data_IF_538836603053
#
_entry.id   IF_538836603053
#
_cell.length_a   1.000
_cell.length_b   1.000
_cell.length_c   1.000
_cell.angle_alpha   90.00
_cell.angle_beta   90.00
_cell.angle_gamma   90.00
#
_symmetry.space_group_name_H-M   'P 1'
#
loop_
_entity.id
_entity.type
_entity.pdbx_description
1 polymer ?
#
# COMPACT_ATOMS: atom_id res chain seq x y z
N UNK A 1 -26.40 -10.35 -44.26
CA UNK A 1 -25.48 -10.48 -42.81
C UNK A 1 -24.54 -10.66 -41.87
N UNK A 2 -23.56 -10.94 -42.84
CA UNK A 2 -22.71 -11.49 -41.86
C UNK A 2 -20.96 -10.50 -42.08
N UNK A 3 -20.75 -9.27 -42.81
CA UNK A 3 -20.08 -7.79 -42.30
C UNK A 3 -20.23 -7.06 -41.76
N UNK A 4 -20.83 -7.08 -40.75
CA UNK A 4 -21.34 -5.57 -40.12
C UNK A 4 -20.38 -6.04 -39.03
N UNK A 5 -20.44 -7.38 -38.41
CA UNK A 5 -19.81 -7.75 -37.27
C UNK A 5 -18.41 -8.01 -36.95
N UNK A 6 -17.48 -7.87 -38.27
CA UNK A 6 -16.37 -7.80 -38.41
C UNK A 6 -15.25 -6.56 -37.88
N UNK A 7 -16.07 -5.52 -38.17
CA UNK A 7 -15.63 -4.06 -38.07
C UNK A 7 -15.46 -3.56 -36.65
N UNK A 8 -16.32 -4.40 -35.49
CA UNK A 8 -16.35 -3.94 -34.45
C UNK A 8 -15.74 -4.17 -33.48
N UNK A 9 -14.76 -5.38 -33.63
CA UNK A 9 -13.98 -5.82 -32.88
C UNK A 9 -12.53 -5.38 -32.69
N UNK A 10 -11.78 -4.73 -33.93
CA UNK A 10 -10.83 -3.87 -33.02
C UNK A 10 -11.01 -2.75 -32.60
N UNK A 11 -12.22 -1.92 -32.25
CA UNK A 11 -12.51 -1.32 -31.59
C UNK A 11 -12.91 -0.90 -30.32
N UNK A 12 -13.48 -2.27 -29.91
CA UNK A 12 -13.57 -2.53 -28.76
C UNK A 12 -12.74 -3.24 -27.90
N UNK A 13 -11.48 -3.45 -28.88
CA UNK A 13 -9.97 -4.05 -28.42
C UNK A 13 -9.46 -2.72 -28.02
N UNK A 14 -9.39 -1.57 -28.86
CA UNK A 14 -8.57 -0.50 -28.94
C UNK A 14 -9.02 0.31 -27.58
N UNK A 15 -10.55 0.51 -27.40
CA UNK A 15 -10.97 0.71 -26.51
C UNK A 15 -10.57 0.32 -25.18
N UNK A 16 -10.76 -1.07 -24.97
CA UNK A 16 -10.51 -2.16 -24.05
C UNK A 16 -8.18 -1.99 -23.40
N UNK A 17 -7.91 -1.07 -24.34
CA UNK A 17 -6.33 -0.97 -24.35
C UNK A 17 -6.28 0.26 -23.58
N UNK A 18 -7.00 1.45 -23.86
CA UNK A 18 -7.02 2.53 -23.68
C UNK A 18 -7.15 2.96 -22.34
N UNK A 19 -7.80 2.20 -21.01
CA UNK A 19 -8.01 2.43 -20.30
C UNK A 19 -6.79 3.09 -19.14
N UNK A 20 -6.41 4.00 -20.11
CA UNK A 20 -5.27 4.63 -19.25
C UNK A 20 -5.80 5.45 -17.93
N UNK A 21 -5.77 5.35 -16.68
CA UNK A 21 -5.61 5.98 -15.75
C UNK A 21 -6.03 7.05 -15.84
N UNK A 22 -4.82 7.76 -16.50
CA UNK A 22 -4.39 9.34 -16.56
C UNK A 22 -5.81 10.06 -17.62
N UNK A 23 -6.03 9.28 -18.55
CA UNK A 23 -7.36 9.83 -19.29
C UNK A 23 -8.38 9.65 -19.16
N UNK A 24 -8.80 9.13 -17.76
CA UNK A 24 -10.23 8.76 -17.29
C UNK A 24 -10.21 9.90 -15.75
N UNK A 25 -8.69 9.54 -15.44
CA UNK A 25 -8.43 11.25 -14.30
C UNK A 25 -8.92 12.09 -14.82
N UNK A 26 -8.25 12.39 -16.00
CA UNK A 26 -8.14 13.32 -17.03
C UNK A 26 -9.47 14.52 -16.95
N UNK A 27 -10.74 13.13 -17.40
CA UNK A 27 -11.86 13.63 -17.71
C UNK A 27 -12.55 13.96 -16.58
N UNK A 28 -12.21 13.26 -15.57
CA UNK A 28 -13.21 12.86 -14.15
C UNK A 28 -12.59 15.02 -13.48
N UNK A 29 -11.34 14.98 -13.68
CA UNK A 29 -10.86 16.11 -13.18
C UNK A 29 -11.47 17.83 -13.75
N UNK A 30 -11.65 17.71 -15.14
CA UNK A 30 -12.56 17.96 -16.04
C UNK A 30 -13.67 18.27 -15.76
N UNK A 31 -14.54 17.58 -15.39
CA UNK A 31 -16.03 17.49 -15.01
C UNK A 31 -16.09 17.93 -13.81
N UNK A 32 -15.12 17.81 -12.91
CA UNK A 32 -15.18 18.16 -11.29
C UNK A 32 -15.11 19.86 -11.71
N UNK A 33 -13.54 20.21 -12.29
CA UNK A 33 -14.13 21.52 -12.03
C UNK A 33 -14.97 22.23 -13.23
N UNK A 34 -15.69 21.41 -14.11
CA UNK A 34 -16.60 22.60 -14.96
C UNK A 34 -18.07 22.42 -13.83
N UNK A 35 -18.12 21.29 -13.36
CA UNK A 35 -19.46 21.02 -12.67
C UNK A 35 -19.36 22.41 -11.60
N UNK A 36 -18.21 22.27 -10.53
CA UNK A 36 -17.80 23.52 -9.82
C UNK A 36 -18.01 24.94 -9.71
N UNK A 37 -17.44 25.21 -11.55
CA UNK A 37 -17.67 26.54 -11.43
C UNK A 37 -19.26 26.75 -12.35
N UNK A 38 -19.66 25.79 -12.97
CA UNK A 38 -21.56 26.37 -12.88
C UNK A 38 -22.16 26.71 -11.48
N UNK A 39 -21.78 25.50 -10.80
CA UNK A 39 -22.39 25.80 -9.38
C UNK A 39 -22.53 26.70 -8.37
N UNK A 40 -20.61 27.22 -8.63
CA UNK A 40 -20.36 28.71 -7.95
C UNK A 40 -20.84 29.84 -8.94
N UNK A 41 -21.32 29.54 -10.15
CA UNK A 41 -22.11 30.53 -10.97
C UNK A 41 -23.38 31.19 -10.45
N UNK A 42 -24.19 30.20 -9.97
CA UNK A 42 -25.20 30.08 -9.34
C UNK A 42 -25.38 30.40 -8.00
N UNK A 43 -24.30 30.43 -7.50
CA UNK A 43 -24.45 31.09 -5.86
C UNK A 43 -23.28 31.96 -5.37
N UNK A 44 -22.42 32.02 -5.87
CA UNK A 44 -21.24 33.39 -5.90
C UNK A 44 -21.85 34.09 -6.29
N UNK A 45 -21.22 35.80 -6.08
CA UNK A 45 -22.22 37.13 -6.50
C UNK A 45 -20.99 37.25 -7.27
N UNK A 46 -20.21 36.73 -7.72
CA UNK A 46 -18.67 37.46 -8.41
C UNK A 46 -18.56 37.08 -9.56
N UNK A 47 -18.51 37.91 -10.72
CA UNK A 47 -18.38 37.70 -12.58
C UNK A 47 -17.83 36.41 -12.51
N UNK A 48 -16.71 36.30 -12.20
CA UNK A 48 -16.10 34.66 -12.79
C UNK A 48 -15.27 34.14 -11.71
N UNK A 49 -16.42 32.75 -10.81
CA UNK A 49 -15.66 32.00 -10.10
C UNK A 49 -14.61 30.99 -10.21
N UNK A 50 -13.49 31.91 -10.89
CA UNK A 50 -12.16 30.62 -10.79
C UNK A 50 -12.13 29.89 -9.78
N UNK A 51 -12.24 30.36 -8.54
CA UNK A 51 -11.70 29.44 -7.40
C UNK A 51 -12.14 27.74 -6.81
N UNK A 52 -13.37 28.29 -7.40
CA UNK A 52 -14.11 26.80 -7.29
C UNK A 52 -13.95 26.34 -7.93
N UNK A 53 -13.29 25.96 -9.20
CA UNK A 53 -12.74 25.07 -10.52
C UNK A 53 -11.64 24.65 -10.10
N UNK A 54 -10.60 25.71 -9.86
CA UNK A 54 -9.24 25.39 -9.33
C UNK A 54 -9.24 24.62 -7.92
N UNK A 55 -10.61 24.59 -7.09
CA UNK A 55 -10.23 23.67 -5.73
C UNK A 55 -10.45 22.45 -5.89
N UNK A 56 -11.81 22.50 -6.99
CA UNK A 56 -12.56 20.78 -7.25
C UNK A 56 -11.30 19.82 -8.49
N UNK A 57 -10.71 20.88 -8.77
CA UNK A 57 -9.27 20.43 -9.39
C UNK A 57 -8.24 19.78 -8.29
N UNK A 58 -7.94 20.08 -7.70
CA UNK A 58 -6.62 19.68 -6.95
C UNK A 58 -7.67 18.90 -6.00
N UNK A 59 -8.78 18.77 -5.32
CA UNK A 59 -9.82 18.15 -4.55
C UNK A 59 -9.40 16.80 -5.29
N UNK A 60 -10.36 16.31 -6.74
CA UNK A 60 -10.29 15.45 -7.30
C UNK A 60 -9.04 14.62 -7.95
N UNK A 61 -7.84 15.79 -7.53
CA UNK A 61 -6.55 14.61 -8.31
C UNK A 61 -5.83 13.53 -7.18
N UNK A 62 -6.34 13.95 -5.93
CA UNK A 62 -5.87 12.93 -4.48
C UNK A 62 -6.92 11.60 -4.55
N UNK A 63 -6.92 11.02 -3.80
CA UNK A 63 -7.50 10.07 -3.23
C UNK A 63 -8.35 10.32 -2.35
N UNK A 64 -9.49 9.55 -2.01
CA UNK A 64 -10.64 10.08 -1.00
C UNK A 64 -10.57 10.41 -0.07
N UNK A 65 -9.51 9.51 0.87
CA UNK A 65 -9.04 10.60 1.98
C UNK A 65 -8.05 11.50 1.81
N UNK A 66 -6.95 11.65 1.09
CA UNK A 66 -6.52 12.76 0.75
C UNK A 66 -7.36 13.90 0.29
N UNK A 67 -8.49 13.75 -0.69
CA UNK A 67 -8.96 14.65 -0.79
C UNK A 67 -10.05 15.31 0.32
N UNK A 68 -10.19 14.50 1.35
CA UNK A 68 -11.55 14.66 2.29
C UNK A 68 -10.40 15.65 3.11
N UNK A 69 -9.30 15.20 3.34
CA UNK A 69 -8.08 15.49 4.12
C UNK A 69 -7.53 17.19 3.38
N UNK A 70 -6.90 17.11 2.10
CA UNK A 70 -6.83 18.20 1.44
C UNK A 70 -7.74 19.25 1.74
N UNK A 71 -8.68 18.88 1.15
CA UNK A 71 -10.08 19.42 1.18
C UNK A 71 -10.15 20.49 2.68
N UNK A 72 -10.16 19.81 3.36
CA UNK A 72 -10.26 21.09 4.72
C UNK A 72 -9.27 21.61 5.24
N UNK A 73 -8.09 21.04 4.52
CA UNK A 73 -6.62 22.08 5.12
C UNK A 73 -6.28 23.02 4.38
N UNK A 74 -7.14 22.91 2.75
CA UNK A 74 -7.41 23.78 1.75
C UNK A 74 -8.23 25.16 2.42
N UNK A 75 -9.61 24.05 2.67
CA UNK A 75 -10.54 25.57 3.54
C UNK A 75 -10.08 26.72 4.59
N UNK A 76 -9.60 25.40 5.41
CA UNK A 76 -8.48 26.68 6.78
C UNK A 76 -7.69 27.17 6.08
N UNK A 77 -6.75 27.05 5.22
CA UNK A 77 -5.78 27.77 4.50
C UNK A 77 -6.61 29.43 3.55
N UNK A 78 -7.22 28.71 3.02
CA UNK A 78 -8.27 30.42 2.35
C UNK A 78 -8.79 30.95 3.88
N UNK A 79 -9.85 30.61 4.59
CA UNK A 79 -9.80 30.97 5.73
C UNK A 79 -9.22 31.77 6.38
N UNK A 80 -8.20 31.48 7.00
CA UNK A 80 -7.30 32.04 7.64
C UNK A 80 -6.24 33.23 6.63
N UNK A 81 -6.21 33.14 5.25
CA UNK A 81 -6.13 34.31 4.49
C UNK A 81 -6.55 34.98 4.58
N UNK A 82 -8.15 34.74 4.44
CA UNK A 82 -9.10 35.77 5.05
C UNK A 82 -9.47 36.34 6.17
N UNK A 83 -9.15 35.69 6.82
CA UNK A 83 -9.27 36.84 8.20
C UNK A 83 -8.18 37.59 8.70
N UNK A 84 -6.64 37.14 8.31
CA UNK A 84 -5.34 37.81 8.02
C UNK A 84 -5.55 39.27 7.46
N UNK A 85 -6.03 38.87 6.19
CA UNK A 85 -6.13 40.03 5.61
C UNK A 85 -7.50 41.38 6.07
N UNK A 86 -8.81 40.73 6.40
CA UNK A 86 -9.58 41.75 7.13
C UNK A 86 -8.86 42.05 8.46
N UNK A 87 -8.06 41.32 9.16
CA UNK A 87 -7.57 41.86 10.42
C UNK A 87 -6.44 43.20 9.97
N UNK A 88 -5.65 43.00 8.94
CA UNK A 88 -4.81 43.75 8.69
C UNK A 88 -5.18 45.11 7.22
N UNK A 89 -6.93 44.83 7.31
CA UNK A 89 -7.34 45.70 6.59
C UNK A 89 -8.05 47.19 7.12
N UNK A 90 -7.87 46.30 8.25
CA UNK A 90 -8.61 47.35 9.49
C UNK A 90 -7.91 48.38 9.95
N UNK A 91 -6.15 47.72 9.87
CA UNK A 91 -4.77 48.09 10.65
C UNK A 91 -4.43 49.32 9.67
N UNK A 92 -4.33 48.97 8.75
CA UNK A 92 -3.53 49.72 7.10
C UNK A 92 -3.75 49.70 5.83
N UNK A 93 -3.69 51.17 5.45
CA UNK A 93 -3.75 51.18 4.38
C UNK A 93 -3.06 50.51 2.81
N UNK A 94 -3.79 50.49 1.63
CA UNK A 94 -2.55 49.28 0.56
C UNK A 94 -1.60 50.57 0.28
N UNK A 95 -0.50 49.95 0.81
CA UNK A 95 1.25 50.24 0.65
C UNK A 95 2.15 48.90 0.45
N UNK A 96 2.98 49.29 0.01
CA UNK A 96 4.50 48.54 -0.93
C UNK A 96 4.72 47.58 0.62
N UNK A 97 4.36 48.37 1.51
CA UNK A 97 5.27 48.22 2.61
C UNK A 97 4.34 47.05 3.57
N UNK A 98 2.74 47.39 3.57
CA UNK A 98 1.93 47.11 4.19
C UNK A 98 1.11 45.66 3.79
N UNK A 99 1.81 46.08 2.29
CA UNK A 99 2.02 43.89 1.42
C UNK A 99 2.81 43.33 1.91
N UNK A 100 4.15 43.88 2.08
CA UNK A 100 5.32 43.08 2.68
C UNK A 100 4.86 42.53 3.68
N UNK A 101 4.38 42.95 4.58
CA UNK A 101 4.13 42.71 6.22
C UNK A 101 2.86 41.49 5.86
N UNK A 102 1.58 41.87 4.91
CA UNK A 102 0.63 41.19 4.94
C UNK A 102 1.49 39.12 4.44
N UNK A 103 1.93 39.65 3.57
CA UNK A 103 2.90 38.03 3.09
C UNK A 103 3.76 37.25 3.61
N UNK A 104 4.53 37.78 5.01
CA UNK A 104 4.79 37.25 6.29
C UNK A 104 4.09 37.07 7.16
N UNK A 105 3.39 37.91 7.40
CA UNK A 105 2.19 37.52 8.18
C UNK A 105 1.45 36.46 8.19
N UNK A 106 0.83 36.39 6.85
CA UNK A 106 0.13 35.24 6.30
C UNK A 106 1.14 34.08 5.89
N UNK A 107 2.11 33.74 5.64
CA UNK A 107 3.25 32.69 5.82
C UNK A 107 3.54 32.29 7.09
N UNK A 108 3.76 33.14 7.82
CA UNK A 108 4.42 32.61 9.44
C UNK A 108 2.78 32.11 10.18
N UNK A 109 1.79 32.63 9.97
CA UNK A 109 0.20 32.17 10.28
C UNK A 109 0.06 30.94 9.48
N UNK A 110 0.10 30.53 8.26
CA UNK A 110 0.11 29.26 7.35
C UNK A 110 1.11 27.80 7.80
N UNK A 111 2.14 28.80 8.64
CA UNK A 111 3.01 27.64 8.92
C UNK A 111 2.76 27.27 10.71
N UNK A 112 1.97 28.15 11.41
CA UNK A 112 1.31 27.92 12.59
C UNK A 112 0.38 27.29 12.59
N UNK A 113 -0.14 27.39 11.46
CA UNK A 113 -1.47 26.36 11.92
C UNK A 113 -1.13 25.08 10.38
N UNK A 114 0.04 24.65 10.63
CA UNK A 114 0.70 22.87 9.89
C UNK A 114 -0.28 22.87 8.82
N UNK A 115 -0.41 23.88 7.90
CA UNK A 115 -0.73 23.31 6.08
C UNK A 115 0.77 23.49 5.56
N UNK A 116 1.16 22.80 5.68
CA UNK A 116 2.72 22.59 5.18
C UNK A 116 2.76 22.57 3.87
N UNK A 117 1.68 21.96 2.26
CA UNK A 117 1.68 22.07 1.48
C UNK A 117 1.12 23.10 0.83
N UNK A 118 0.00 23.95 1.30
CA UNK A 118 -0.57 25.03 0.64
C UNK A 118 -0.23 26.82 2.11
N UNK A 119 0.58 26.49 2.37
CA UNK A 119 1.13 27.88 3.07
C UNK A 119 1.31 28.98 1.98
N UNK A 120 1.32 28.78 1.00
CA UNK A 120 1.69 29.81 -0.29
C UNK A 120 0.06 30.24 -0.71
N UNK A 121 -0.87 29.16 -0.71
CA UNK A 121 -2.20 29.56 -0.81
C UNK A 121 -3.01 30.46 0.19
N UNK A 122 -2.83 30.96 1.33
CA UNK A 122 -2.88 31.61 2.40
C UNK A 122 -2.52 33.20 1.94
N UNK A 123 -1.42 33.13 1.47
CA UNK A 123 -0.42 34.08 1.43
C UNK A 123 -1.30 34.80 -0.16
N UNK A 124 -1.30 34.18 -1.07
CA UNK A 124 -2.36 34.53 -2.23
C UNK A 124 -3.64 34.77 -2.16
N UNK A 125 -4.49 34.42 -1.05
CA UNK A 125 -6.25 34.62 -0.56
C UNK A 125 -5.92 35.95 -0.16
N UNK A 126 -4.79 35.92 1.03
CA UNK A 126 -4.88 37.50 1.55
C UNK A 126 -4.27 38.44 0.74
N UNK A 127 -3.51 38.55 -0.10
CA UNK A 127 -3.16 39.40 -1.35
C UNK A 127 -4.42 39.75 -2.10
N UNK A 128 -5.27 38.96 -2.74
CA UNK A 128 -6.32 38.89 -3.90
C UNK A 128 -7.78 40.06 -2.91
N UNK A 129 -7.55 39.82 -1.67
CA UNK A 129 -8.87 39.85 -0.97
C UNK A 129 -8.27 41.61 -0.29
N UNK A 130 -7.03 41.71 0.15
CA UNK A 130 -6.43 43.18 0.15
C UNK A 130 -6.47 43.91 -1.25
N UNK A 131 -6.67 43.51 -2.41
CA UNK A 131 -6.37 44.16 -3.35
C UNK A 131 -7.36 44.36 -4.06
N UNK A 132 -8.74 44.21 -3.47
CA UNK A 132 -10.11 44.81 -3.71
C UNK A 132 -10.86 45.38 -3.08
N UNK A 133 -11.21 46.19 -3.44
CA UNK A 133 -11.72 47.73 -2.29
C UNK A 133 -12.69 47.58 -1.80
N UNK A 134 -13.58 46.36 -1.90
CA UNK A 134 -14.72 45.64 -1.30
C UNK A 134 -14.13 44.20 -0.55
N UNK A 135 -13.71 44.61 0.74
CA UNK A 135 -12.98 43.43 1.86
C UNK A 135 -14.27 42.69 2.27
N UNK A 136 -15.04 43.07 2.44
CA UNK A 136 -16.24 42.34 3.12
C UNK A 136 -16.93 41.37 1.93
N UNK A 137 -17.59 41.71 1.33
CA UNK A 137 -18.31 41.04 -0.06
C UNK A 137 -17.60 39.99 -0.90
N UNK A 138 -16.08 40.58 -0.97
CA UNK A 138 -15.32 39.71 -1.50
C UNK A 138 -14.38 38.39 -0.70
N UNK A 139 -14.19 38.82 0.52
CA UNK A 139 -13.88 37.91 1.42
C UNK A 139 -14.85 36.52 1.43
N UNK A 140 -16.39 37.29 1.68
CA UNK A 140 -17.42 36.14 1.28
C UNK A 140 -17.41 35.34 0.27
N UNK A 141 -17.20 35.79 -0.58
CA UNK A 141 -17.30 35.21 -1.74
C UNK A 141 -16.23 34.33 -2.09
N UNK A 142 -14.83 35.01 -1.28
CA UNK A 142 -13.68 33.93 -1.78
C UNK A 142 -13.73 32.46 -0.70
N UNK A 143 -14.51 32.67 0.50
CA UNK A 143 -14.51 31.55 1.20
C UNK A 143 -15.86 30.45 0.75
N UNK A 144 -16.88 31.04 -0.06
CA UNK A 144 -18.22 30.29 -0.53
C UNK A 144 -17.37 29.71 -1.54
N UNK A 145 -16.75 29.84 -2.42
CA UNK A 145 -16.09 29.49 -3.51
C UNK A 145 -15.38 28.56 -3.49
N UNK A 146 -14.56 28.32 -2.49
CA UNK A 146 -13.35 27.80 -1.74
C UNK A 146 -14.00 26.30 -1.38
N UNK A 147 -15.55 26.40 -0.80
CA UNK A 147 -16.23 25.43 0.10
C UNK A 147 -16.90 25.04 -1.48
N UNK A 148 -17.70 25.78 -2.20
CA UNK A 148 -18.24 25.01 -3.41
C UNK A 148 -17.22 24.07 -3.95
N UNK A 149 -16.09 24.81 -4.11
CA UNK A 149 -15.14 23.36 -4.58
C UNK A 149 -14.79 22.57 -4.17
N UNK A 150 -14.43 22.49 -2.79
CA UNK A 150 -13.95 21.40 -1.72
C UNK A 150 -15.44 20.78 -1.79
N UNK A 151 -16.81 21.04 -1.73
CA UNK A 151 -17.77 19.86 -1.34
C UNK A 151 -18.15 19.34 -3.12
N UNK A 152 -18.06 19.92 -4.28
CA UNK A 152 -17.94 19.63 -5.38
C UNK A 152 -16.95 18.09 -6.05
N UNK A 153 -15.80 18.52 -5.29
CA UNK A 153 -14.92 18.14 -5.69
C UNK A 153 -14.74 16.65 -4.49
N UNK A 154 -15.06 16.64 -3.18
CA UNK A 154 -15.85 15.37 -2.67
C UNK A 154 -16.91 14.66 -3.25
N UNK A 155 -18.02 15.14 -3.88
CA UNK A 155 -19.19 14.88 -4.26
C UNK A 155 -18.71 14.11 -5.27
N UNK A 156 -17.78 14.53 -6.21
CA UNK A 156 -17.15 13.69 -7.51
C UNK A 156 -16.60 12.61 -7.31
N UNK A 157 -15.43 12.57 -6.11
CA UNK A 157 -14.68 11.44 -5.68
C UNK A 157 -15.44 10.83 -5.09
N UNK A 158 -16.22 10.95 -4.39
CA UNK A 158 -17.27 10.13 -3.70
C UNK A 158 -18.06 9.03 -4.95
N UNK A 159 -18.74 9.82 -6.30
CA UNK A 159 -19.93 9.26 -7.19
C UNK A 159 -19.37 8.59 -7.89
N UNK A 160 -17.79 9.03 -8.42
CA UNK A 160 -16.61 8.35 -9.23
C UNK A 160 -15.39 8.31 -8.72
N UNK A 161 -15.27 7.37 -7.56
CA UNK A 161 -13.90 6.80 -7.15
C UNK A 161 -13.49 6.30 -7.97
N UNK A 162 -11.98 6.88 -7.40
CA UNK A 162 -10.49 6.42 -8.28
C UNK A 162 -10.46 5.02 -8.33
N UNK A 163 -9.41 4.52 -9.41
CA UNK A 163 -9.51 3.16 -9.78
C UNK A 163 -8.45 2.96 -8.23
N UNK A 164 -8.73 1.36 -7.85
CA UNK A 164 -8.24 0.57 -6.73
C UNK A 164 -7.07 0.01 -7.05
N UNK A 165 -5.91 0.23 -6.76
CA UNK A 165 -4.61 0.05 -6.85
C UNK A 165 -4.12 -1.23 -6.22
N UNK A 166 -5.33 -2.32 -5.57
CA UNK A 166 -5.03 -3.38 -5.15
C UNK A 166 -4.06 -4.61 -6.00
N UNK A 167 -4.60 -4.68 -7.89
CA UNK A 167 -4.14 -5.47 -8.06
C UNK A 167 -2.36 -4.93 -8.77
N UNK A 168 -2.15 -3.62 -8.82
CA UNK A 168 -0.76 -3.35 -8.91
C UNK A 168 0.31 -3.37 -7.96
N UNK A 169 -0.59 -3.60 -6.65
CA UNK A 169 0.14 -3.85 -4.90
C UNK A 169 0.37 -5.14 -4.78
N UNK A 170 -0.51 -6.08 -5.88
CA UNK A 170 -0.81 -7.59 -5.15
C UNK A 170 0.42 -7.79 -6.71
N UNK A 171 0.46 -7.66 -7.41
CA UNK A 171 1.61 -7.93 -8.68
C UNK A 171 3.03 -7.52 -8.66
N UNK A 172 2.98 -5.98 -7.11
CA UNK A 172 4.31 -6.21 -7.02
C UNK A 172 4.69 -6.96 -5.73
N UNK A 173 4.06 -7.46 -4.77
CA UNK A 173 4.27 -8.64 -4.25
C UNK A 173 4.65 -9.72 -4.57
N UNK A 174 3.58 -10.38 -5.63
CA UNK A 174 4.13 -11.66 -6.56
C UNK A 174 5.26 -11.37 -7.25
N UNK A 175 5.91 -10.20 -7.60
CA UNK A 175 7.15 -9.78 -8.45
C UNK A 175 8.21 -9.91 -7.26
N UNK A 176 7.88 -9.36 -6.29
CA UNK A 176 9.23 -9.62 -5.11
C UNK A 176 9.31 -11.53 -4.73
N UNK A 177 8.14 -12.07 -4.80
CA UNK A 177 8.12 -13.67 -3.96
C UNK A 177 9.08 -14.22 -5.47
N UNK A 178 8.65 -13.93 -7.07
CA UNK A 178 9.26 -14.41 -8.19
C UNK A 178 10.99 -14.04 -7.77
N UNK A 179 11.65 -12.88 -7.48
CA UNK A 179 13.03 -12.56 -6.86
C UNK A 179 13.60 -13.47 -6.08
N UNK A 180 13.36 -13.46 -4.63
CA UNK A 180 12.88 -14.39 -3.78
C UNK A 180 13.66 -15.82 -4.59
N UNK A 181 12.16 -16.46 -5.09
CA UNK A 181 12.16 -17.64 -5.88
C UNK A 181 13.56 -17.77 -6.39
N UNK A 182 13.95 -16.95 -7.68
CA UNK A 182 15.01 -16.74 -8.63
C UNK A 182 16.18 -17.34 -7.64
N UNK A 183 16.72 -16.34 -6.63
CA UNK A 183 17.79 -16.67 -5.96
C UNK A 183 17.77 -17.65 -5.00
N UNK A 184 17.31 -17.72 -4.41
CA UNK A 184 17.02 -19.46 -3.82
C UNK A 184 17.20 -20.56 -4.67
N UNK A 185 16.34 -20.74 -5.85
CA UNK A 185 17.13 -21.51 -6.81
C UNK A 185 18.67 -21.55 -7.38
N UNK A 186 18.89 -20.22 -7.78
CA UNK A 186 20.52 -20.39 -8.06
C UNK A 186 21.50 -20.68 -6.73
N UNK A 187 21.02 -20.59 -5.39
CA UNK A 187 21.70 -20.59 -4.42
C UNK A 187 21.64 -22.17 -4.17
N UNK A 188 20.73 -22.78 -4.38
CA UNK A 188 20.67 -24.17 -3.95
C UNK A 188 21.48 -24.95 -5.11
N UNK A 189 21.34 -24.36 -6.48
CA UNK A 189 22.12 -25.34 -7.65
C UNK A 189 23.42 -24.91 -7.28
N UNK A 190 24.17 -24.10 -6.86
CA UNK A 190 25.50 -24.45 -6.28
C UNK A 190 25.84 -25.36 -5.11
N UNK A 191 24.89 -25.41 -4.28
CA UNK A 191 25.54 -25.95 -3.27
C UNK A 191 26.09 -27.42 -3.00
N UNK A 192 25.52 -28.10 -4.35
CA UNK A 192 27.03 -29.24 -4.65
C UNK A 192 27.98 -28.86 -4.87
N UNK A 193 28.75 -27.86 -5.57
CA UNK A 193 29.30 -27.83 -6.30
C UNK A 193 30.55 -26.92 -5.48
N UNK A 194 31.57 -25.94 -6.40
CA UNK A 194 32.78 -25.41 -5.90
C UNK A 194 32.36 -23.83 -5.99
N UNK A 195 31.45 -23.40 -5.60
CA UNK A 195 31.41 -21.65 -6.01
C UNK A 195 32.86 -20.86 -5.23
N UNK A 196 33.04 -20.25 -6.41
CA UNK A 196 34.54 -19.27 -5.75
C UNK A 196 33.63 -18.38 -4.84
N UNK A 197 34.55 -18.28 -3.96
CA UNK A 197 33.73 -17.27 -2.82
C UNK A 197 33.44 -15.98 -3.05
N UNK A 198 34.05 -15.42 -4.54
CA UNK A 198 33.17 -14.40 -5.24
C UNK A 198 32.10 -14.48 -5.44
N UNK A 199 31.86 -15.50 -5.95
CA UNK A 199 30.52 -16.21 -6.85
C UNK A 199 29.26 -15.76 -5.79
N UNK A 200 29.77 -16.62 -4.22
CA UNK A 200 28.78 -16.80 -3.14
C UNK A 200 28.70 -15.42 -2.43
N UNK A 201 29.61 -14.69 -2.52
CA UNK A 201 29.67 -13.12 -2.18
C UNK A 201 28.53 -12.28 -2.92
N UNK A 202 28.82 -12.71 -4.43
CA UNK A 202 27.43 -11.87 -5.58
C UNK A 202 25.99 -12.53 -5.28
N UNK A 203 25.89 -13.70 -4.97
CA UNK A 203 24.99 -13.91 -4.30
C UNK A 203 24.11 -13.26 -2.87
N UNK A 204 25.38 -13.21 -1.82
CA UNK A 204 24.88 -12.14 -0.46
C UNK A 204 24.08 -10.77 -1.34
N UNK A 205 25.13 -10.22 -2.02
CA UNK A 205 25.26 -9.13 -2.57
C UNK A 205 23.65 -9.11 -3.02
N UNK A 206 23.41 -9.54 -4.20
CA UNK A 206 21.97 -9.76 -4.61
C UNK A 206 20.47 -9.60 -3.86
N UNK A 207 21.29 -10.59 -2.55
CA UNK A 207 20.40 -10.74 -1.53
C UNK A 207 19.91 -9.55 -0.44
N UNK A 208 20.56 -8.39 -0.64
CA UNK A 208 20.59 -7.48 -0.06
C UNK A 208 20.21 -6.15 -1.25
N UNK A 209 20.55 -6.55 -2.41
CA UNK A 209 19.13 -5.93 -3.37
C UNK A 209 17.90 -6.03 -3.26
N UNK A 210 17.27 -7.22 -2.59
CA UNK A 210 15.97 -7.32 -2.68
C UNK A 210 15.73 -6.91 -1.45
N UNK A 211 16.14 -6.10 -0.38
CA UNK A 211 15.95 -4.87 0.67
C UNK A 211 15.71 -3.82 0.40
N UNK A 212 16.19 -3.39 -0.98
CA UNK A 212 15.55 -2.15 -1.68
C UNK A 212 14.55 -2.57 -2.70
N UNK A 213 13.83 -3.51 -3.06
CA UNK A 213 12.84 -3.75 -3.36
C UNK A 213 11.69 -3.65 -3.01
N UNK A 214 11.60 -4.21 -1.49
CA UNK A 214 10.84 -4.16 -0.65
C UNK A 214 10.70 -2.68 -0.05
N UNK A 215 11.28 -1.98 -0.10
CA UNK A 215 11.08 -0.16 -0.25
C UNK A 215 10.05 0.29 -1.36
N UNK A 216 9.87 -0.03 -2.84
CA UNK A 216 9.16 -0.03 -3.73
C UNK A 216 7.95 -0.71 -3.59
N UNK A 217 7.78 -1.94 -3.18
CA UNK A 217 6.93 -2.20 -2.43
C UNK A 217 5.82 -1.95 -1.75
N UNK A 218 6.64 -1.70 -0.54
CA UNK A 218 5.99 -1.12 0.80
C UNK A 218 5.28 0.33 -0.47
N UNK A 219 5.80 1.15 -0.85
CA UNK A 219 5.29 2.23 -1.56
C UNK A 219 3.96 1.85 -2.53
N UNK A 220 4.24 0.81 -2.91
CA UNK A 220 2.69 0.45 -4.11
C UNK A 220 1.86 0.16 -3.06
N UNK A 221 2.36 -0.40 -2.31
CA UNK A 221 0.87 -1.08 -0.71
C UNK A 221 0.54 -0.17 -0.05
N UNK A 222 1.16 1.09 0.08
CA UNK A 222 0.64 2.11 1.20
C UNK A 222 -0.20 3.00 -0.12
N UNK A 223 0.20 3.21 -1.49
CA UNK A 223 -0.83 4.19 -1.94
C UNK A 223 -1.92 3.00 -2.77
N UNK A 224 -1.77 1.38 -2.41
CA UNK A 224 -2.93 0.90 -2.34
C UNK A 224 -3.93 0.86 -1.25
N UNK A 225 -3.24 1.06 -0.08
CA UNK A 225 -4.02 1.44 1.54
C UNK A 225 -4.51 1.92 1.81
N UNK A 226 -4.05 3.83 1.15
CA UNK A 226 -4.76 4.98 1.32
C UNK A 226 -5.99 5.10 0.25
N UNK A 227 -5.77 4.38 -0.89
CA UNK A 227 -7.39 4.11 -2.01
C UNK A 227 -8.03 3.13 -1.41
N UNK A 228 -8.08 2.37 -0.35
CA UNK A 228 -8.82 1.72 0.61
C UNK A 228 -9.72 2.14 1.57
N UNK A 229 -8.98 3.35 2.71
CA UNK A 229 -9.49 3.93 3.56
C UNK A 229 -10.81 4.07 3.14
N UNK A 230 -11.29 5.24 2.49
CA UNK A 230 -12.80 5.68 2.21
C UNK A 230 -13.41 5.03 1.04
N UNK A 231 -13.24 4.41 0.43
CA UNK A 231 -14.05 3.98 -0.85
C UNK A 231 -15.08 2.59 -0.57
N UNK A 232 -16.22 3.66 -0.66
CA UNK A 232 -17.63 3.10 0.04
C UNK A 232 -17.75 2.01 -1.02
N UNK A 233 -17.22 1.51 -2.09
CA UNK A 233 -17.52 0.32 -3.20
C UNK A 233 -16.52 -0.46 -2.76
N UNK A 234 -15.86 -0.80 -1.49
CA UNK A 234 -14.99 -1.92 -1.35
C UNK A 234 -15.69 -2.14 0.22
N UNK A 235 -16.08 -2.98 0.41
CA UNK A 235 -17.23 -3.56 1.44
C UNK A 235 -15.78 -4.56 2.28
N UNK A 236 -14.63 -5.20 2.04
CA UNK A 236 -13.47 -5.77 3.25
C UNK A 236 -12.53 -5.09 2.21
N UNK A 237 -12.51 -3.28 2.32
CA UNK A 237 -11.12 -2.68 2.41
C UNK A 237 -10.30 -2.89 3.50
N UNK A 238 -10.93 -2.98 4.62
CA UNK A 238 -9.36 -3.20 5.72
C UNK A 238 -9.07 -4.59 5.86
N UNK A 239 -9.95 -5.49 4.88
CA UNK A 239 -9.38 -7.18 5.53
C UNK A 239 -8.26 -7.55 4.54
N UNK A 240 -8.24 -6.20 3.21
CA UNK A 240 -7.53 -6.68 2.09
C UNK A 240 -6.15 -5.57 2.26
N UNK A 241 -6.22 -4.70 3.34
CA UNK A 241 -5.41 -4.14 3.68
C UNK A 241 -3.88 -4.51 4.85
N UNK A 242 -4.89 -5.24 5.30
CA UNK A 242 -4.08 -6.00 6.91
C UNK A 242 -3.52 -7.58 6.18
N UNK A 243 -4.58 -8.36 4.90
CA UNK A 243 -3.87 -9.07 4.62
C UNK A 243 -2.35 -8.92 3.43
N UNK A 244 -2.56 -7.93 2.75
CA UNK A 244 -1.21 -7.05 2.06
C UNK A 244 -0.45 -7.16 2.87
N UNK A 245 -0.67 -6.19 4.18
CA UNK A 245 0.49 -5.66 5.03
C UNK A 245 1.14 -6.56 5.37
N UNK A 246 0.36 -7.48 6.10
CA UNK A 246 1.04 -8.68 7.10
C UNK A 246 1.58 -9.53 5.79
N UNK A 247 1.08 -9.93 4.52
CA UNK A 247 1.88 -10.61 3.55
C UNK A 247 3.48 -9.99 2.96
N UNK A 248 3.29 -8.60 2.97
CA UNK A 248 4.75 -8.17 2.82
C UNK A 248 5.52 -8.15 3.93
N UNK A 249 5.46 -8.09 5.37
CA UNK A 249 6.06 -8.17 6.23
C UNK A 249 6.46 -9.08 6.23
N UNK A 250 5.83 -10.45 6.28
CA UNK A 250 6.23 -11.68 5.78
C UNK A 250 7.27 -12.27 4.93
N UNK A 251 7.10 -11.34 3.36
CA UNK A 251 8.29 -11.65 2.40
C UNK A 251 9.35 -10.85 2.55
N UNK A 252 9.42 -9.71 3.65
CA UNK A 252 10.29 -9.27 4.28
C UNK A 252 11.55 -9.85 4.99
N UNK A 253 10.71 -11.16 6.10
CA UNK A 253 11.17 -11.54 6.58
C UNK A 253 11.44 -12.89 5.88
N UNK A 254 10.97 -13.32 4.80
CA UNK A 254 11.50 -14.13 4.22
C UNK A 254 13.21 -13.35 3.25
N UNK A 255 13.17 -12.34 3.21
CA UNK A 255 14.50 -11.95 2.20
C UNK A 255 15.49 -11.65 3.07
N UNK A 256 15.21 -11.10 4.64
CA UNK A 256 16.02 -11.10 5.87
C UNK A 256 16.73 -12.62 5.80
N UNK A 257 15.72 -13.51 5.84
CA UNK A 257 16.38 -15.10 6.47
C UNK A 257 17.54 -15.60 5.06
N UNK A 258 16.65 -15.04 3.58
CA UNK A 258 17.83 -15.59 2.65
C UNK A 258 18.90 -14.96 2.63
N UNK A 259 18.85 -13.84 2.89
CA UNK A 259 19.89 -12.53 2.87
C UNK A 259 21.46 -13.50 4.18
N UNK A 260 20.94 -14.09 5.21
CA UNK A 260 21.55 -14.50 6.62
C UNK A 260 22.11 -15.83 5.39
N UNK A 261 20.95 -16.59 5.15
CA UNK A 261 21.46 -17.85 4.63
C UNK A 261 22.63 -17.79 3.58
N UNK A 262 22.74 -17.03 2.29
CA UNK A 262 23.61 -16.80 1.14
C UNK A 262 24.63 -16.19 2.23
N UNK A 263 24.64 -15.79 3.20
CA UNK A 263 25.93 -15.24 4.19
C UNK A 263 26.40 -16.35 4.72
N UNK A 264 25.73 -16.93 5.24
CA UNK A 264 26.20 -18.76 5.62
C UNK A 264 26.58 -19.31 4.63
N UNK A 265 25.87 -19.23 3.33
CA UNK A 265 27.12 -20.29 2.57
C UNK A 265 28.07 -19.46 2.32
N UNK A 266 28.42 -17.97 2.00
CA UNK A 266 29.46 -16.83 1.46
C UNK A 266 30.77 -17.55 2.49
N UNK A 267 30.49 -17.87 3.91
CA UNK A 267 31.35 -18.17 5.04
C UNK A 267 31.78 -19.71 4.87
N UNK A 268 31.01 -20.56 4.87
CA UNK A 268 31.30 -21.95 4.12
C UNK A 268 32.31 -21.89 3.28
N UNK A 269 31.67 -21.29 2.16
CA UNK A 269 32.71 -21.32 1.04
C UNK A 269 34.06 -21.30 1.17
N UNK A 270 34.16 -19.55 1.97
CA UNK A 270 35.47 -19.51 2.47
C UNK A 270 36.39 -20.30 3.52
N UNK A 271 35.86 -20.94 4.20
CA UNK A 271 36.28 -22.17 5.26
C UNK A 271 36.50 -23.61 4.68
N UNK A 272 35.82 -23.74 3.13
CA UNK A 272 36.41 -24.88 2.67
C UNK A 272 37.08 -24.73 1.35
N UNK A 273 37.37 -23.73 0.95
CA UNK A 273 37.78 -23.34 -0.53
C UNK A 273 39.33 -24.62 0.03
N UNK A 274 39.57 -25.73 -1.07
CA UNK A 274 38.91 -25.90 -2.60
C UNK A 274 38.14 -26.92 -2.40
N UNK A 275 37.45 -27.42 -1.54
CA UNK A 275 36.76 -28.45 -1.43
C UNK A 275 35.06 -27.59 -1.67
N UNK A 276 33.99 -28.79 -1.93
CA UNK A 276 32.72 -28.37 -2.18
C UNK A 276 32.05 -27.87 -1.40
N UNK A 277 30.99 -27.01 -1.08
CA UNK A 277 30.18 -26.56 0.14
C UNK A 277 29.96 -27.97 0.93
N UNK A 278 29.08 -28.88 0.29
CA UNK A 278 28.57 -29.69 0.98
C UNK A 278 28.55 -31.32 -0.21
N UNK A 279 29.06 -32.38 0.42
CA UNK A 279 28.97 -33.68 -0.17
C UNK A 279 28.09 -33.44 -1.48
N UNK A 280 28.02 -34.48 -2.48
CA UNK A 280 27.46 -34.50 -3.45
C UNK A 280 25.94 -34.50 -2.74
N UNK A 281 25.42 -35.99 -2.10
CA UNK A 281 24.29 -35.99 -1.61
C UNK A 281 23.63 -35.47 -0.63
N UNK A 282 24.45 -34.82 -0.13
CA UNK A 282 23.95 -33.59 0.92
C UNK A 282 23.56 -32.05 0.22
N UNK A 283 24.38 -31.69 -0.53
CA UNK A 283 23.70 -30.54 -1.59
C UNK A 283 22.66 -30.90 -2.74
N UNK A 284 22.42 -31.84 -2.96
CA UNK A 284 21.25 -32.36 -3.58
C UNK A 284 20.02 -32.17 -2.89
N UNK A 285 20.20 -32.34 -1.26
CA UNK A 285 19.15 -32.10 -0.10
C UNK A 285 18.96 -30.76 0.06
N UNK A 286 19.74 -30.03 -0.22
CA UNK A 286 19.94 -28.50 0.15
C UNK A 286 19.23 -27.98 -1.28
N UNK A 287 19.60 -28.52 -2.92
CA UNK A 287 19.12 -27.48 -3.61
C UNK A 287 17.69 -27.93 -3.64
N UNK A 288 17.25 -29.27 -3.48
CA UNK A 288 16.01 -29.52 -3.33
C UNK A 288 15.09 -28.31 -1.95
N UNK A 289 15.57 -28.75 -1.12
CA UNK A 289 14.77 -27.72 0.00
C UNK A 289 15.00 -26.40 -0.41
N UNK A 290 16.15 -25.18 -0.79
CA UNK A 290 15.65 -24.19 -1.55
C UNK A 290 14.82 -23.89 -2.92
N UNK A 291 14.51 -25.12 -3.49
CA UNK A 291 13.45 -25.28 -4.46
C UNK A 291 11.99 -25.34 -3.82
N UNK A 292 11.95 -26.32 -2.84
CA UNK A 292 11.16 -26.72 -2.45
C UNK A 292 10.31 -24.91 -1.48
N UNK A 293 10.98 -24.73 -0.90
CA UNK A 293 11.02 -23.10 -0.33
C UNK A 293 10.67 -21.73 -0.99
N UNK A 294 11.36 -21.68 -2.09
CA UNK A 294 11.18 -20.98 -3.00
C UNK A 294 9.84 -21.35 -3.37
N UNK A 295 9.18 -22.43 -4.11
CA UNK A 295 7.63 -22.54 -4.67
C UNK A 295 6.42 -22.02 -3.60
N UNK A 296 7.18 -22.56 -2.26
CA UNK A 296 6.40 -22.02 -1.14
C UNK A 296 6.03 -20.45 -0.81
N UNK A 297 7.38 -19.69 -1.10
CA UNK A 297 7.29 -18.16 -1.16
C UNK A 297 6.51 -17.60 -2.18
N UNK A 298 6.92 -18.32 -3.55
CA UNK A 298 5.53 -18.23 -4.55
C UNK A 298 3.60 -18.24 -4.42
N UNK A 299 3.54 -19.41 -3.50
CA UNK A 299 2.47 -20.15 -3.26
C UNK A 299 1.63 -18.84 -1.85
N UNK A 300 3.10 -18.77 -1.20
CA UNK A 300 2.04 -17.40 -0.33
C UNK A 300 2.01 -16.39 -0.82
N UNK A 301 2.61 -15.58 -2.08
CA UNK A 301 2.35 -14.38 -2.51
C UNK A 301 1.15 -14.13 -3.21
N UNK A 302 1.08 -15.91 -4.07
CA UNK A 302 -0.59 -16.03 -4.34
C UNK A 302 -1.55 -16.01 -3.78
N UNK A 303 -1.47 -16.67 -2.49
CA UNK A 303 -2.54 -16.88 -1.43
C UNK A 303 -2.68 -15.36 -0.66
N UNK A 304 -1.74 -14.74 -0.53
CA UNK A 304 -2.06 -12.99 -0.46
C UNK A 304 -2.69 -12.24 -0.90
N UNK A 305 -2.42 -12.46 -2.45
CA UNK A 305 -3.05 -11.65 -3.70
C UNK A 305 -4.31 -12.24 -4.17
N UNK A 306 -4.68 -13.55 -3.82
CA UNK A 306 -5.98 -13.96 -4.49
C UNK A 306 -7.40 -13.24 -3.47
N UNK A 307 -8.32 -13.23 -4.27
CA UNK A 307 -9.56 -11.69 -3.76
C UNK A 307 -10.59 -12.71 -3.46
N UNK A 308 -10.59 -13.97 -3.93
CA UNK A 308 -11.75 -14.85 -4.13
C UNK A 308 -11.74 -16.04 -3.12
N UNK A 309 -12.63 -16.53 -1.98
CA UNK A 309 -12.37 -17.28 -0.66
C UNK A 309 -12.20 -18.97 -1.37
N UNK A 310 -13.33 -19.25 -2.88
CA UNK A 310 -12.66 -20.77 -2.93
C UNK A 310 -11.53 -20.76 -3.95
N UNK A 311 -11.13 -19.25 -4.21
CA UNK A 311 -9.35 -19.53 -4.99
C UNK A 311 -8.29 -19.71 -3.38
N UNK A 312 -8.79 -18.83 -2.42
CA UNK A 312 -8.36 -18.75 -1.26
C UNK A 312 -7.53 -20.03 -0.71
N UNK A 313 -8.73 -21.15 -0.57
CA UNK A 313 -8.42 -22.47 0.30
C UNK A 313 -7.99 -22.81 -0.74
N UNK A 314 -7.89 -23.11 -2.20
CA UNK A 314 -7.33 -23.92 -2.89
C UNK A 314 -5.50 -23.58 -2.83
N UNK A 315 -5.72 -22.51 -2.87
CA UNK A 315 -3.96 -21.62 -2.82
C UNK A 315 -2.93 -22.18 -1.26
N UNK A 316 -4.32 -21.79 -0.05
CA UNK A 316 -3.62 -21.82 0.96
C UNK A 316 -3.89 -23.95 0.97
N UNK A 317 -4.40 -24.93 0.62
CA UNK A 317 -3.73 -26.52 0.58
C UNK A 317 -2.73 -26.74 -0.15
N UNK A 318 -2.25 -25.93 -1.36
CA UNK A 318 -1.00 -26.12 -1.80
C UNK A 318 -0.13 -25.55 -1.31
N UNK A 319 -0.32 -24.59 -0.86
CA UNK A 319 0.78 -24.16 0.15
C UNK A 319 1.09 -24.83 1.35
N UNK A 320 0.27 -25.19 2.03
CA UNK A 320 0.63 -26.01 3.08
C UNK A 320 1.00 -27.53 2.87
N UNK A 321 1.04 -27.83 1.42
CA UNK A 321 1.13 -29.25 1.25
C UNK A 321 2.58 -29.00 0.43
N UNK A 322 2.77 -28.14 -0.04
CA UNK A 322 4.32 -27.26 -0.37
C UNK A 322 5.51 -27.53 0.83
N UNK A 323 4.74 -26.57 1.72
CA UNK A 323 5.20 -26.73 3.48
C UNK A 323 5.81 -28.03 4.03
N UNK A 324 4.80 -29.06 3.94
CA UNK A 324 4.96 -30.07 4.72
C UNK A 324 6.13 -31.28 3.65
N UNK A 325 6.27 -30.71 2.61
CA UNK A 325 7.15 -31.16 1.74
C UNK A 325 8.83 -31.36 1.82
N UNK A 326 8.85 -29.53 2.19
CA UNK A 326 9.65 -28.73 2.56
C UNK A 326 10.56 -28.99 4.21
N UNK A 327 9.61 -29.65 4.79
CA UNK A 327 9.73 -29.74 6.25
C UNK A 327 10.21 -31.15 6.01
N UNK A 328 9.46 -32.18 5.84
CA UNK A 328 10.33 -33.49 5.40
C UNK A 328 11.72 -33.50 4.71
N UNK A 329 12.35 -32.44 3.21
CA UNK A 329 13.46 -32.66 3.09
C UNK A 329 14.04 -31.98 3.97
N UNK A 330 13.34 -30.89 4.99
CA UNK A 330 14.53 -30.62 5.95
C UNK A 330 15.20 -31.53 7.21
N UNK A 331 14.07 -32.76 7.50
CA UNK A 331 14.29 -33.61 8.64
C UNK A 331 15.23 -34.12 7.90
N UNK A 332 15.38 -34.49 6.45
CA UNK A 332 16.55 -35.52 6.04
C UNK A 332 17.60 -34.81 6.07
N UNK A 333 17.67 -33.16 5.48
CA UNK A 333 18.65 -32.49 5.55
C UNK A 333 19.85 -32.42 6.65
N UNK A 334 18.59 -32.56 8.13
CA UNK A 334 19.04 -32.51 9.40
C UNK A 334 20.23 -33.36 9.63
N UNK A 335 19.19 -35.26 9.53
CA UNK A 335 19.85 -35.70 9.69
C UNK A 335 21.12 -35.99 9.07
N UNK A 336 21.44 -35.83 7.75
CA UNK A 336 22.98 -35.80 6.49
C UNK A 336 23.70 -34.78 7.58
N UNK A 337 23.13 -33.55 8.05
CA UNK A 337 24.32 -33.32 8.88
C UNK A 337 24.68 -33.28 10.50
N UNK A 338 23.99 -34.08 10.71
CA UNK A 338 24.24 -34.99 11.83
C UNK A 338 25.60 -35.65 11.85
N UNK A 339 25.10 -36.80 10.82
CA UNK A 339 26.11 -37.92 10.44
C UNK A 339 26.94 -37.17 10.45
N UNK A 340 27.25 -36.07 9.36
CA UNK A 340 28.71 -35.57 9.18
C UNK A 340 29.11 -35.17 10.37
N UNK A 341 28.68 -34.26 11.45
CA UNK A 341 28.87 -33.90 12.27
C UNK A 341 29.61 -35.27 13.26
N UNK A 342 29.00 -36.18 13.83
CA UNK A 342 29.95 -36.82 14.36
C UNK A 342 31.18 -37.37 13.76
N UNK A 343 31.14 -37.25 12.31
CA UNK A 343 32.35 -37.59 11.69
C UNK A 343 33.97 -35.96 12.09
N UNK A 344 33.25 -35.05 11.25
CA UNK A 344 34.23 -33.80 11.68
C UNK A 344 33.18 -33.13 12.49
N UNK A 345 34.17 -32.48 13.25
CA UNK A 345 32.95 -31.54 13.78
C UNK A 345 33.39 -30.17 13.92
N UNK A 346 34.03 -29.93 12.62
CA UNK A 346 34.26 -28.95 12.03
C UNK A 346 33.10 -27.47 11.11
N UNK A 347 32.98 -26.09 11.61
CA UNK A 347 32.09 -25.58 11.22
C UNK A 347 30.34 -26.28 11.30
N UNK A 348 30.51 -26.70 12.83
CA UNK A 348 28.92 -27.03 12.80
C UNK A 348 28.01 -25.70 13.51
N UNK A 349 28.35 -24.96 13.68
CA UNK A 349 27.97 -23.88 13.59
C UNK A 349 27.38 -23.31 12.22
N UNK A 350 28.00 -23.68 11.22
CA UNK A 350 27.07 -23.16 9.92
C UNK A 350 25.94 -24.20 9.44
N UNK A 351 26.28 -25.18 9.52
CA UNK A 351 25.08 -26.04 9.28
C UNK A 351 24.10 -26.05 10.10
N UNK A 352 24.39 -25.55 11.43
CA UNK A 352 23.39 -25.07 12.48
C UNK A 352 22.53 -23.88 11.90
N UNK A 353 23.39 -23.17 11.89
CA UNK A 353 22.77 -21.13 11.34
C UNK A 353 21.84 -21.92 9.93
N UNK A 354 22.25 -22.92 9.34
CA UNK A 354 21.58 -23.21 7.91
C UNK A 354 20.41 -23.62 8.46
N UNK A 355 20.47 -24.53 9.03
CA UNK A 355 18.64 -25.39 9.32
C UNK A 355 18.23 -24.53 10.63
N UNK A 356 18.63 -23.59 11.39
CA UNK A 356 18.06 -22.37 11.79
C UNK A 356 17.02 -21.68 11.11
N UNK A 357 18.06 -20.91 9.72
CA UNK A 357 17.14 -20.32 9.03
C UNK A 357 16.34 -20.48 8.00
N UNK A 358 16.20 -21.92 7.76
CA UNK A 358 15.40 -23.00 7.48
C UNK A 358 14.23 -22.97 7.75
N UNK A 359 14.55 -23.33 8.89
CA UNK A 359 13.37 -23.10 10.13
C UNK A 359 12.29 -21.96 10.54
N UNK A 360 13.35 -21.02 10.41
CA UNK A 360 12.74 -19.72 10.60
C UNK A 360 11.44 -19.14 9.06
N UNK A 361 11.99 -19.86 8.08
CA UNK A 361 11.63 -19.53 7.05
C UNK A 361 10.03 -20.23 7.04
N UNK A 362 10.03 -21.56 7.36
CA UNK A 362 9.07 -22.37 7.12
C UNK A 362 7.79 -21.72 8.29
N UNK A 363 8.51 -21.69 9.71
CA UNK A 363 7.71 -20.63 11.05
C UNK A 363 6.76 -19.44 10.02
N UNK A 364 7.48 -18.92 9.17
CA UNK A 364 6.92 -17.56 8.67
C UNK A 364 5.89 -17.91 7.60
N UNK A 365 6.07 -18.61 6.84
CA UNK A 365 5.28 -19.28 5.59
C UNK A 365 4.30 -19.96 6.18
N UNK A 366 4.32 -20.40 7.58
CA UNK A 366 3.56 -21.29 8.11
C UNK A 366 1.60 -21.04 7.92
N UNK A 367 0.69 -21.18 7.65
CA UNK A 367 -0.54 -20.72 7.77
C UNK A 367 -1.29 -20.45 8.91
N UNK A 368 -1.26 -21.32 9.44
CA UNK A 368 -1.89 -21.56 11.32
C UNK A 368 -1.13 -19.97 11.68
N UNK A 369 -0.17 -19.86 11.80
CA UNK A 369 0.56 -18.65 12.22
C UNK A 369 0.17 -17.38 11.58
N UNK A 370 0.13 -17.36 10.60
CA UNK A 370 -0.93 -16.51 9.76
C UNK A 370 -2.07 -15.77 10.07
N UNK A 371 -2.74 -17.10 10.36
CA UNK A 371 -4.32 -16.98 10.92
C UNK A 371 -4.09 -16.31 11.84
N UNK A 372 -3.25 -16.85 13.38
CA UNK A 372 -3.44 -15.91 14.24
C UNK A 372 -3.22 -14.53 14.19
N UNK A 373 -2.39 -14.54 13.68
CA UNK A 373 -1.82 -12.98 13.18
C UNK A 373 -2.24 -11.65 12.58
N UNK A 374 -3.10 -12.77 12.20
CA UNK A 374 -4.04 -11.89 10.69
C UNK A 374 -5.78 -11.16 11.77
N UNK A 375 -5.82 -12.34 12.79
CA UNK A 375 -6.92 -12.32 13.43
C UNK A 375 -6.44 -11.02 14.63
N UNK A 376 -4.96 -11.19 15.39
CA UNK A 376 -4.64 -10.16 16.56
C UNK A 376 -4.91 -8.96 15.51
N UNK A 377 -4.43 -8.76 14.24
CA UNK A 377 -4.25 -7.46 14.02
C UNK A 377 -5.61 -6.91 13.45
N UNK A 378 -6.33 -7.55 12.65
CA UNK A 378 -7.89 -7.43 12.90
C UNK A 378 -8.42 -7.07 13.65
N UNK A 379 -7.99 -7.45 15.45
CA UNK A 379 -8.83 -7.19 16.67
C UNK A 379 -8.28 -5.57 16.65
N UNK A 380 -7.30 -5.48 17.05
CA UNK A 380 -6.40 -4.46 17.10
C UNK A 380 -7.06 -3.28 16.62
N UNK A 381 -7.06 -3.08 15.03
CA UNK A 381 -7.27 -2.09 14.19
C UNK A 381 -8.88 -1.93 14.43
N UNK A 382 -9.41 -2.85 14.52
CA UNK A 382 -10.97 -2.65 14.88
C UNK A 382 -11.42 -2.32 16.09
N UNK A 383 -10.26 -2.06 17.18
CA UNK A 383 -10.61 -1.95 18.77
C UNK A 383 -10.02 -0.06 18.39
N UNK A 384 -8.61 0.35 18.12
CA UNK A 384 -8.25 1.04 17.51
C UNK A 384 -9.76 2.01 17.20
N UNK A 385 -10.52 2.00 16.04
CA UNK A 385 -11.31 2.31 15.26
C UNK A 385 -12.56 2.62 16.27
N UNK A 386 -12.76 1.76 17.05
CA UNK A 386 -13.64 1.84 18.51
C UNK A 386 -13.44 2.91 19.21
N UNK A 387 -12.35 3.31 19.65
CA UNK A 387 -11.82 3.98 20.80
C UNK A 387 -12.06 5.53 20.09
N UNK A 388 -11.50 5.72 18.68
CA UNK A 388 -11.23 6.85 17.63
C UNK A 388 -12.86 7.27 17.74
N UNK A 389 -13.51 6.51 17.33
CA UNK A 389 -15.70 6.99 17.04
C UNK A 389 -16.54 6.48 18.05
N UNK A 390 -16.55 6.95 19.60
CA UNK A 390 -17.47 6.83 20.29
C UNK A 390 -18.78 6.42 20.17
N UNK A 391 -18.97 8.10 19.70
CA UNK A 391 -20.45 8.38 18.92
C UNK A 391 -20.97 7.56 18.11
N UNK A 392 -19.89 7.54 16.79
CA UNK A 392 -20.85 7.08 15.90
C UNK A 392 -20.47 5.13 16.08
N UNK A 393 -19.77 4.36 17.24
CA UNK A 393 -20.28 3.22 17.53
C UNK A 393 -21.18 2.95 18.31
N UNK A 394 -21.56 4.05 18.71
CA UNK A 394 -22.66 3.65 19.47
C UNK A 394 -24.09 3.51 18.85
N UNK A 395 -23.98 4.89 17.71
CA UNK A 395 -24.98 5.02 17.06
C UNK A 395 -25.27 3.84 15.78
N UNK A 396 -24.39 2.79 15.65
CA UNK A 396 -24.33 1.78 14.56
C UNK A 396 -25.00 0.48 15.80
N UNK A 397 -24.37 0.51 17.05
CA UNK A 397 -24.62 -0.40 18.25
C UNK A 397 -26.15 -0.17 18.26
N UNK A 398 -26.75 0.73 18.50
CA UNK A 398 -28.36 1.15 18.48
C UNK A 398 -28.85 0.66 17.45
N UNK A 399 -28.41 0.57 16.21
CA UNK A 399 -29.19 0.41 14.71
C UNK A 399 -29.34 -0.99 14.22
N UNK A 400 -28.61 -2.03 15.57
CA UNK A 400 -28.92 -3.08 15.44
C UNK A 400 -28.08 -3.88 13.92
N UNK A 401 -27.60 -3.12 12.88
CA UNK A 401 -26.83 -3.71 11.97
C UNK A 401 -25.85 -4.43 12.45
N UNK A 402 -25.13 -4.80 14.17
CA UNK A 402 -24.02 -5.79 14.10
C UNK A 402 -24.72 -7.45 14.27
N UNK A 403 -26.17 -7.39 14.57
CA UNK A 403 -26.60 -9.04 14.45
C UNK A 403 -26.98 -9.51 13.44
N UNK A 404 -26.86 -8.96 12.22
CA UNK A 404 -27.38 -9.28 10.83
C UNK A 404 -26.00 -9.65 10.35
N UNK A 405 -24.97 -9.10 10.53
CA UNK A 405 -23.57 -9.86 9.73
C UNK A 405 -22.77 -11.04 10.61
N UNK A 406 -22.84 -11.28 11.88
CA UNK A 406 -22.72 -11.96 12.79
C UNK A 406 -23.36 -13.36 12.67
N UNK A 407 -24.99 -13.20 12.15
CA UNK A 407 -26.00 -14.21 12.02
C UNK A 407 -25.48 -15.14 10.82
N UNK A 408 -24.91 -14.07 9.12
CA UNK A 408 -24.80 -14.69 8.27
C UNK A 408 -22.94 -15.48 8.35
N UNK A 409 -22.10 -14.84 9.13
CA UNK A 409 -21.07 -15.70 9.45
C UNK A 409 -20.72 -16.80 10.10
N UNK A 410 -21.84 -16.81 11.15
CA UNK A 410 -21.91 -18.73 11.29
C UNK A 410 -23.08 -18.83 10.78
N UNK A 411 -22.84 -20.22 9.99
CA UNK A 411 -23.59 -20.96 9.02
C UNK A 411 -24.44 -21.85 9.96
N UNK A 412 -24.83 -21.80 10.94
CA UNK A 412 -25.72 -22.43 12.46
C UNK A 412 -27.02 -21.96 11.48
N UNK A 413 -27.51 -22.57 10.44
CA UNK A 413 -28.80 -22.95 10.30
C UNK A 413 -29.50 -24.49 11.23
N UNK A 414 -30.26 -23.91 12.22
CA UNK A 414 -31.09 -24.91 12.90
C UNK A 414 -31.30 -25.72 12.30
N UNK A 415 -31.38 -26.95 12.88
CA UNK A 415 -31.85 -27.99 12.82
C UNK A 415 -32.62 -28.40 13.82
N UNK A 416 -33.49 -28.20 13.67
CA UNK A 416 -34.83 -28.90 14.93
C UNK A 416 -35.81 -29.55 14.29
N UNK A 417 -35.85 -30.40 14.54
CA UNK A 417 -37.03 -31.81 14.70
C UNK A 417 -37.50 -32.26 13.09
#
# INVERSE_FOLDING_TARGET
MREASQRAAPFVRFLRRHREPAVVQAFRSAAAATIAYVVALRLSPEAAPLTAPLTALLVVQVTLFATLTNGVRRVNSVVAGVLVAIAFSQLVGLTWWSLALLIVASLAVGNLVRVDEYVPEVAISAMLVLGVTTVGDTAWARIVETLIGAVVGLAINLLLPPPVWIEEAGESIEGLARRLRQLMLRIGEEAAGRPAVEEAAARLHEARRLDHDIVEVDAALRQAEDSLRLNPRVREGLLHRVVLRTGLDTLEICTVVLRVLARTLTDLAKEREPDPLFPEETGEVVERLLSELADAVVSFAVLVTTHVSLNADAAEARLTAELRQAVATRDKLAQLLLERLQRDARQWQLHGALLTEVNRMLDELDTEHRSRRLLEELDRVSSEQRARMPRLTRLRERLGIQEELWRNRTGIGRRSL
#
